data_IF_035395920944
#
_entry.id   IF_035395920944
#
_cell.length_a   1.000
_cell.length_b   1.000
_cell.length_c   1.000
_cell.angle_alpha   90.00
_cell.angle_beta   90.00
_cell.angle_gamma   90.00
#
_symmetry.space_group_name_H-M   'P 1'
#
loop_
_entity.id
_entity.type
_entity.pdbx_description
1 polymer ?
#
# COMPACT_ATOMS: atom_id res chain seq x y z
N UNK A 1 3.34 -27.70 0.85
CA UNK A 1 4.14 -26.34 0.02
C UNK A 1 3.76 -26.10 -1.49
N UNK A 2 2.09 -25.73 -1.22
CA UNK A 2 1.20 -25.28 -2.34
C UNK A 2 0.98 -23.76 -3.32
N UNK A 3 1.32 -22.92 -2.10
CA UNK A 3 1.24 -21.35 -2.48
C UNK A 3 2.15 -21.18 -3.85
N UNK A 4 3.69 -20.95 -3.42
CA UNK A 4 4.72 -21.20 -4.67
C UNK A 4 4.06 -21.52 -5.84
N UNK A 5 3.96 -22.89 -6.39
CA UNK A 5 3.73 -23.76 -7.50
C UNK A 5 2.41 -23.49 -8.28
N UNK A 6 1.31 -22.61 -6.95
CA UNK A 6 0.06 -22.36 -7.89
C UNK A 6 0.12 -20.94 -8.38
N UNK A 7 1.20 -20.29 -7.90
CA UNK A 7 1.67 -18.63 -8.11
C UNK A 7 3.00 -18.50 -9.08
N UNK A 8 3.51 -19.99 -9.40
CA UNK A 8 4.66 -19.98 -10.24
C UNK A 8 4.86 -18.70 -11.54
N UNK A 9 3.25 -18.62 -12.00
CA UNK A 9 3.30 -17.80 -13.50
C UNK A 9 3.00 -16.06 -13.40
N UNK A 10 2.71 -15.77 -12.17
CA UNK A 10 2.83 -15.00 -11.16
C UNK A 10 4.57 -13.81 -10.88
N UNK A 11 5.73 -15.03 -11.04
CA UNK A 11 7.25 -14.79 -10.20
C UNK A 11 8.04 -15.01 -11.06
N UNK A 12 7.13 -14.06 -12.22
CA UNK A 12 8.33 -13.63 -13.49
C UNK A 12 9.03 -12.28 -13.44
N UNK A 13 9.78 -12.14 -12.36
CA UNK A 13 10.81 -10.82 -11.88
C UNK A 13 11.17 -10.65 -12.97
N UNK A 14 12.34 -11.42 -13.95
CA UNK A 14 12.76 -10.87 -14.87
C UNK A 14 12.53 -10.00 -15.91
N UNK A 15 10.99 -10.58 -16.61
CA UNK A 15 10.13 -9.84 -17.15
C UNK A 15 9.94 -8.36 -16.73
N UNK A 16 9.58 -8.62 -15.96
CA UNK A 16 8.59 -7.37 -15.16
C UNK A 16 10.12 -6.73 -14.84
N UNK A 17 10.92 -6.87 -14.63
CA UNK A 17 12.38 -5.94 -14.64
C UNK A 17 12.98 -5.67 -15.57
N UNK A 18 12.48 -5.73 -16.76
CA UNK A 18 12.96 -5.71 -18.57
C UNK A 18 12.09 -4.64 -18.29
N UNK A 19 10.67 -5.12 -18.20
CA UNK A 19 9.87 -3.74 -19.01
C UNK A 19 9.45 -2.59 -17.85
N UNK A 20 10.36 -2.52 -16.59
CA UNK A 20 10.80 -1.51 -15.80
C UNK A 20 9.36 -1.62 -14.88
N UNK A 21 8.48 -2.34 -14.64
CA UNK A 21 8.05 -2.78 -13.63
C UNK A 21 8.32 -1.85 -12.14
N UNK A 22 7.29 -1.37 -11.03
CA UNK A 22 7.64 -1.57 -9.74
C UNK A 22 7.49 -2.92 -8.99
N UNK A 23 8.72 -4.20 -9.06
CA UNK A 23 9.05 -4.89 -8.80
C UNK A 23 9.04 -4.69 -6.95
N UNK A 24 9.11 -3.72 -6.73
CA UNK A 24 9.62 -3.53 -5.63
C UNK A 24 8.05 -2.79 -5.16
N UNK A 25 7.99 -3.48 -3.61
CA UNK A 25 6.76 -2.91 -2.52
C UNK A 25 6.91 -2.04 -1.95
N UNK A 26 8.21 -1.61 -1.53
CA UNK A 26 8.54 -0.46 -0.51
C UNK A 26 8.41 0.10 -0.30
N UNK A 27 7.83 1.26 -1.86
CA UNK A 27 6.82 2.28 -2.34
C UNK A 27 5.56 2.49 -2.23
N UNK A 28 4.89 1.33 -2.05
CA UNK A 28 3.50 0.78 -1.66
C UNK A 28 3.65 0.64 -0.18
N UNK A 29 4.52 -0.15 0.13
CA UNK A 29 4.69 0.01 1.73
C UNK A 29 4.67 1.27 2.78
N UNK A 30 5.42 2.01 2.08
CA UNK A 30 6.27 3.20 2.84
C UNK A 30 5.10 3.99 2.98
N UNK A 31 3.45 4.03 1.66
CA UNK A 31 2.54 4.70 1.00
C UNK A 31 1.86 4.37 2.52
N UNK A 32 1.28 3.07 2.37
CA UNK A 32 0.87 2.26 3.80
C UNK A 32 0.76 2.70 5.06
N UNK A 33 2.07 2.35 4.89
CA UNK A 33 3.01 2.89 6.42
C UNK A 33 2.16 4.33 6.82
N UNK A 34 2.66 5.63 6.11
CA UNK A 34 2.17 6.93 6.00
C UNK A 34 1.15 7.57 6.05
N UNK A 35 -0.09 6.59 5.61
CA UNK A 35 -1.48 7.05 5.00
C UNK A 35 -1.73 6.62 6.37
N UNK A 36 -2.02 5.22 6.45
CA UNK A 36 -2.55 4.48 7.00
C UNK A 36 -2.34 4.18 8.56
N UNK A 37 -1.32 3.36 8.73
CA UNK A 37 -0.35 3.12 10.18
C UNK A 37 -0.60 4.04 10.92
N UNK A 38 0.17 5.33 10.43
CA UNK A 38 0.32 6.51 11.65
C UNK A 38 -0.72 7.22 12.08
N UNK A 39 -1.82 7.28 11.83
CA UNK A 39 -2.98 8.01 12.02
C UNK A 39 -3.91 7.03 12.43
N UNK A 40 -4.74 5.66 12.29
CA UNK A 40 -5.57 4.95 11.96
C UNK A 40 -5.11 3.78 12.81
N UNK A 41 -3.68 3.66 13.59
CA UNK A 41 -3.27 2.37 14.74
C UNK A 41 -2.58 3.07 15.70
N UNK A 42 -3.01 4.04 15.85
CA UNK A 42 -2.30 5.11 17.27
C UNK A 42 -3.39 4.21 18.08
N UNK A 43 -2.57 4.13 19.96
CA UNK A 43 -3.38 3.89 21.12
C UNK A 43 -4.34 4.93 21.28
N UNK A 44 -5.79 3.89 21.82
CA UNK A 44 -6.52 4.70 22.50
C UNK A 44 -8.01 5.33 21.46
N UNK A 45 -7.23 5.14 19.77
CA UNK A 45 -8.43 5.73 18.92
C UNK A 45 -9.42 4.55 18.63
N UNK A 46 -10.55 5.01 18.48
CA UNK A 46 -11.85 3.90 18.19
C UNK A 46 -12.34 4.90 16.57
N UNK A 47 -12.24 4.45 15.51
CA UNK A 47 -12.94 4.88 14.14
C UNK A 47 -14.21 4.26 13.99
N UNK A 48 -15.41 4.87 13.41
CA UNK A 48 -16.40 4.49 12.64
C UNK A 48 -15.69 4.33 10.98
N UNK A 49 -16.34 3.58 10.23
CA UNK A 49 -15.89 3.46 8.65
C UNK A 49 -15.29 4.94 7.80
N UNK A 50 -16.58 5.22 8.04
CA UNK A 50 -17.08 6.72 7.35
C UNK A 50 -16.23 7.66 7.97
N UNK A 51 -15.80 7.44 9.57
CA UNK A 51 -14.74 8.58 9.75
C UNK A 51 -13.57 8.25 9.23
N UNK A 52 -13.22 6.95 9.08
CA UNK A 52 -11.72 6.28 9.05
C UNK A 52 -11.60 6.35 7.27
N UNK A 53 -12.67 6.40 6.57
CA UNK A 53 -12.60 6.90 5.41
C UNK A 53 -12.36 8.37 4.77
N UNK A 54 -12.93 9.07 5.34
CA UNK A 54 -12.84 10.71 5.02
C UNK A 54 -11.30 11.24 5.39
N UNK A 55 -10.72 10.52 6.80
CA UNK A 55 -9.69 10.92 7.54
C UNK A 55 -8.54 9.97 6.25
N UNK A 56 -8.41 9.46 5.31
CA UNK A 56 -7.84 8.63 4.42
C UNK A 56 -7.70 9.19 3.32
N UNK A 57 -8.75 9.75 2.88
CA UNK A 57 -9.30 10.55 1.57
C UNK A 57 -8.18 11.95 1.96
N UNK A 58 -8.49 12.32 2.99
CA UNK A 58 -7.30 13.85 3.18
C UNK A 58 -6.33 13.52 3.29
N UNK A 59 -6.36 12.10 3.96
CA UNK A 59 -4.11 12.05 3.93
C UNK A 59 -3.67 11.81 2.60
N UNK A 60 -4.36 10.76 1.57
CA UNK A 60 -3.98 10.70 0.44
C UNK A 60 -4.20 12.25 -0.26
N UNK A 61 -4.90 13.55 -0.16
CA UNK A 61 -4.46 14.69 -0.91
C UNK A 61 -3.71 15.16 -0.08
N UNK A 62 -3.00 15.26 1.19
CA UNK A 62 -2.36 16.02 1.49
C UNK A 62 -0.66 15.19 1.19
N UNK A 63 -0.88 14.21 1.07
CA UNK A 63 0.58 13.50 0.82
C UNK A 63 0.52 13.01 -0.64
N UNK A 64 -0.30 13.62 -1.50
CA UNK A 64 -0.02 13.55 -2.79
C UNK A 64 0.26 14.81 -3.13
N UNK A 65 1.34 15.11 -3.34
CA UNK A 65 1.96 16.94 -3.72
C UNK A 65 0.86 16.62 -5.36
N UNK A 66 0.39 18.19 -5.60
CA UNK A 66 -0.89 18.57 -6.69
C UNK A 66 0.19 18.12 -7.67
N UNK A 67 -0.20 17.32 -8.40
CA UNK A 67 0.79 16.63 -10.16
C UNK A 67 0.80 17.70 -10.89
#
# INVERSE_FOLDING_TARGET
>A
MTYFQNHLHQMNCSDYRDRAYPIGSGVTEAACKTVIKQRLCCSGIRWKETGAGVALSLRALVLTPTR
#
